data_IF_640034138535
#
_entry.id   IF_640034138535
#
_cell.length_a   1.000
_cell.length_b   1.000
_cell.length_c   1.000
_cell.angle_alpha   90.00
_cell.angle_beta   90.00
_cell.angle_gamma   90.00
#
_symmetry.space_group_name_H-M   'P 1'
#
loop_
_entity.id
_entity.type
_entity.pdbx_description
1 polymer ?
#
# COMPACT_ATOMS: atom_id res chain seq x y z
N UNK A 1 -39.48 15.71 -12.70
CA UNK A 1 -38.53 14.94 -13.39
C UNK A 1 -37.40 14.68 -12.29
N UNK A 2 -37.12 14.26 -12.40
CA UNK A 2 -35.81 13.74 -10.88
C UNK A 2 -34.84 13.88 -12.37
N UNK A 3 -33.58 15.01 -12.24
CA UNK A 3 -32.21 15.35 -12.79
C UNK A 3 -31.56 14.36 -12.37
N UNK A 4 -30.99 13.40 -13.39
CA UNK A 4 -29.90 12.36 -12.72
C UNK A 4 -28.68 12.58 -12.08
N UNK A 5 -28.24 12.20 -10.39
CA UNK A 5 -27.47 12.68 -9.98
C UNK A 5 -26.16 11.44 -10.41
N UNK A 6 -25.56 12.40 -11.23
CA UNK A 6 -24.46 11.39 -11.70
C UNK A 6 -23.37 10.66 -10.59
N UNK A 7 -23.10 9.97 -9.80
CA UNK A 7 -21.61 9.91 -8.71
C UNK A 7 -21.06 10.43 -8.86
N UNK A 8 -20.47 11.11 -7.91
CA UNK A 8 -19.08 11.92 -7.87
C UNK A 8 -18.01 10.76 -7.28
N UNK A 9 -17.38 10.44 -8.21
CA UNK A 9 -15.82 9.65 -8.17
C UNK A 9 -15.04 10.14 -7.46
N UNK A 10 -14.33 10.16 -6.60
CA UNK A 10 -13.23 10.55 -5.48
C UNK A 10 -12.11 9.79 -6.27
N UNK A 11 -11.12 10.45 -6.10
CA UNK A 11 -9.56 9.82 -6.53
C UNK A 11 -9.23 10.44 -5.56
N UNK A 12 -8.73 9.01 -4.27
CA UNK A 12 -8.15 9.22 -3.29
C UNK A 12 -6.75 8.65 -3.68
N UNK A 13 -5.54 9.83 -3.72
CA UNK A 13 -3.85 9.44 -3.81
C UNK A 13 -3.40 8.34 -3.23
N UNK A 14 -2.67 7.24 -3.42
CA UNK A 14 -2.28 6.38 -2.96
C UNK A 14 -0.94 6.78 -2.09
N UNK A 15 -0.96 6.18 -1.26
CA UNK A 15 0.82 6.57 -0.68
C UNK A 15 1.80 5.56 -1.38
N UNK A 16 3.25 5.79 -1.63
CA UNK A 16 3.84 5.10 -1.75
C UNK A 16 3.76 3.04 -1.25
N UNK A 17 3.47 3.13 0.14
CA UNK A 17 2.93 2.07 0.96
C UNK A 17 1.75 1.19 0.05
N UNK A 18 0.89 1.94 -0.19
CA UNK A 18 -1.05 1.35 -0.24
C UNK A 18 -0.29 0.75 -1.80
N UNK A 19 0.20 1.62 -2.39
CA UNK A 19 0.16 1.54 -4.04
C UNK A 19 1.19 0.22 -4.12
N UNK A 20 2.57 -0.26 -3.47
CA UNK A 20 2.76 -1.16 -2.95
C UNK A 20 2.65 -2.29 -2.99
N UNK A 21 1.41 -2.41 -1.94
CA UNK A 21 0.73 -3.40 -1.23
C UNK A 21 -0.35 -4.02 -2.34
N UNK A 22 -1.11 -2.69 -2.77
CA UNK A 22 -2.09 -3.23 -4.19
C UNK A 22 -1.93 -3.96 -5.31
N UNK A 23 -0.46 -3.45 -5.50
CA UNK A 23 0.21 -3.84 -6.38
C UNK A 23 0.30 -5.40 -6.56
N UNK A 24 1.07 -5.49 -5.34
CA UNK A 24 1.36 -6.86 -4.62
C UNK A 24 0.10 -7.76 -5.02
N UNK A 25 -0.78 -7.53 -4.08
CA UNK A 25 -2.40 -8.22 -4.23
C UNK A 25 -2.36 -8.65 -2.68
N UNK A 26 -1.78 -7.71 -1.65
CA UNK A 26 -1.35 -9.03 -0.77
C UNK A 26 -1.84 -7.75 0.48
N UNK A 27 -2.31 -8.55 1.64
CA UNK A 27 -3.26 -8.21 2.61
C UNK A 27 -1.65 -7.20 3.69
N UNK A 28 -2.72 -6.33 4.97
CA UNK A 28 -1.68 -5.73 5.45
C UNK A 28 -0.80 -6.97 6.32
N UNK A 29 -1.25 -7.83 7.06
CA UNK A 29 -0.94 -8.90 7.31
C UNK A 29 0.47 -9.16 6.82
N UNK A 30 -0.05 -9.79 6.06
CA UNK A 30 1.41 -10.84 4.85
C UNK A 30 2.24 -9.76 4.17
N UNK A 31 1.74 -8.36 4.00
CA UNK A 31 2.88 -7.58 3.61
C UNK A 31 3.65 -6.84 4.33
N UNK A 32 3.04 -6.63 5.67
CA UNK A 32 4.03 -6.37 6.98
C UNK A 32 4.96 -7.21 7.67
N UNK A 33 4.25 -8.81 7.36
CA UNK A 33 5.13 -9.76 7.57
C UNK A 33 6.05 -10.02 6.65
N UNK A 34 6.34 -9.93 5.51
CA UNK A 34 7.00 -9.73 4.64
C UNK A 34 8.36 -8.73 4.94
N UNK A 35 7.70 -7.32 5.10
CA UNK A 35 8.52 -5.95 5.51
C UNK A 35 9.71 -6.28 6.67
N UNK A 36 8.90 -7.27 7.34
CA UNK A 36 9.49 -7.42 8.97
C UNK A 36 8.27 -6.65 9.97
N UNK A 37 8.03 -6.09 9.83
CA UNK A 37 7.10 -4.98 10.42
C UNK A 37 5.85 -5.56 10.51
N UNK A 38 5.43 -4.40 12.16
CA UNK A 38 3.88 -4.54 12.64
C UNK A 38 2.72 -4.02 11.80
N UNK A 39 1.73 -4.94 11.62
CA UNK A 39 0.81 -4.17 10.73
C UNK A 39 0.02 -2.60 11.20
N UNK A 40 0.81 -2.28 12.53
CA UNK A 40 0.20 -0.99 12.60
C UNK A 40 1.52 0.25 12.06
N UNK A 41 2.60 -0.16 12.05
CA UNK A 41 3.50 0.64 11.48
C UNK A 41 3.59 0.79 10.21
N UNK A 42 3.11 -0.43 9.04
CA UNK A 42 2.29 -0.49 7.67
C UNK A 42 1.36 0.43 8.06
N UNK A 43 0.43 0.52 8.67
CA UNK A 43 -0.95 1.48 8.12
C UNK A 43 -0.87 2.64 8.75
N UNK A 44 0.28 3.11 9.49
CA UNK A 44 0.86 4.35 9.85
C UNK A 44 1.46 4.86 8.65
N UNK A 45 2.08 3.53 7.87
CA UNK A 45 2.67 4.48 6.31
C UNK A 45 1.72 4.68 5.13
N UNK A 46 0.31 3.53 5.49
CA UNK A 46 -0.18 3.82 4.18
C UNK A 46 -1.22 4.98 4.26
N UNK A 47 -1.16 5.28 5.95
CA UNK A 47 -2.55 6.61 5.97
C UNK A 47 -1.27 8.30 6.08
N UNK A 48 -0.21 7.93 5.77
CA UNK A 48 0.78 8.95 5.97
C UNK A 48 0.90 9.97 7.04
N UNK A 49 0.86 8.95 8.02
CA UNK A 49 0.97 9.45 9.52
C UNK A 49 2.21 9.39 10.38
N UNK A 50 2.95 8.06 9.45
CA UNK A 50 4.25 7.95 9.91
C UNK A 50 5.28 8.19 8.21
N UNK A 51 6.44 8.24 8.80
CA UNK A 51 7.74 8.11 7.40
C UNK A 51 8.35 7.18 7.57
N UNK A 52 8.58 6.40 6.11
CA UNK A 52 9.23 4.76 6.26
C UNK A 52 10.59 5.49 6.50
N UNK A 53 11.29 4.57 6.95
CA UNK A 53 13.04 4.28 7.41
C UNK A 53 13.77 4.60 5.94
N UNK A 54 14.80 4.63 5.81
CA UNK A 54 15.81 4.39 4.37
C UNK A 54 15.26 3.48 3.98
N UNK A 55 15.48 2.28 4.69
CA UNK A 55 15.51 0.85 4.54
C UNK A 55 14.10 0.43 3.90
N UNK A 56 12.78 0.70 4.44
CA UNK A 56 11.92 0.25 4.32
C UNK A 56 11.39 0.99 3.13
N UNK A 57 11.61 2.18 2.77
CA UNK A 57 11.33 2.86 1.51
C UNK A 57 12.02 2.40 -0.02
N UNK A 58 13.44 1.67 0.56
CA UNK A 58 13.89 0.91 -0.71
C UNK A 58 12.86 -0.20 -0.65
N UNK A 59 12.79 -1.13 0.34
CA UNK A 59 11.80 -2.22 0.17
C UNK A 59 10.14 -2.08 -0.70
N UNK A 60 10.06 -0.84 -0.41
CA UNK A 60 8.61 -0.64 -0.95
C UNK A 60 9.00 -0.03 -2.57
N UNK A 61 9.80 0.19 -2.78
CA UNK A 61 9.92 0.69 -4.05
C UNK A 61 10.48 -0.35 -4.88
N UNK A 62 11.13 -1.26 -4.37
CA UNK A 62 11.19 -2.49 -5.20
C UNK A 62 10.09 -3.61 -5.37
N UNK A 63 9.04 -3.53 -4.42
CA UNK A 63 7.76 -4.12 -4.26
C UNK A 63 6.74 -3.73 -4.90
N UNK A 64 6.72 -2.24 -5.20
CA UNK A 64 6.23 -1.73 -6.06
C UNK A 64 6.63 -2.10 -7.71
N UNK A 65 7.84 -2.32 -7.90
CA UNK A 65 8.33 -2.86 -9.22
C UNK A 65 8.18 -3.98 -9.65
N UNK A 66 8.21 -4.82 -8.65
CA UNK A 66 8.48 -6.51 -8.64
C UNK A 66 7.69 -6.85 -7.84
N UNK A 67 6.33 -6.84 -8.25
CA UNK A 67 5.59 -6.99 -6.51
C UNK A 67 5.23 -8.73 -7.13
N UNK A 68 5.90 -9.38 -7.85
CA UNK A 68 5.67 -11.13 -8.29
C UNK A 68 6.64 -11.67 -6.98
N UNK A 69 7.71 -11.06 -7.16
CA UNK A 69 9.01 -11.62 -5.93
C UNK A 69 8.33 -11.46 -4.58
N UNK A 70 7.62 -10.54 -4.13
CA UNK A 70 6.70 -10.59 -2.82
C UNK A 70 5.11 -11.39 -2.82
N UNK A 71 4.86 -11.86 -3.87
CA UNK A 71 3.56 -13.26 -3.90
C UNK A 71 4.19 -13.78 -3.85
N UNK A 72 5.31 -14.49 -3.96
CA UNK A 72 6.21 -15.53 -3.91
C UNK A 72 6.72 -15.96 -2.54
N UNK A 73 7.19 -15.34 -1.97
CA UNK A 73 7.67 -15.19 -0.49
C UNK A 73 6.27 -14.98 0.51
N UNK A 74 5.42 -14.72 0.06
CA UNK A 74 4.24 -14.68 0.71
C UNK A 74 3.44 -16.17 1.21
#
# INVERSE_FOLDING_TARGET
MKAGRVPRTHHVPLTPAADARAHAGLSQSQFAALLGVSVRTLQGWEQGRKQQSGAARTLIDIARRNPEVLRQAA
#
